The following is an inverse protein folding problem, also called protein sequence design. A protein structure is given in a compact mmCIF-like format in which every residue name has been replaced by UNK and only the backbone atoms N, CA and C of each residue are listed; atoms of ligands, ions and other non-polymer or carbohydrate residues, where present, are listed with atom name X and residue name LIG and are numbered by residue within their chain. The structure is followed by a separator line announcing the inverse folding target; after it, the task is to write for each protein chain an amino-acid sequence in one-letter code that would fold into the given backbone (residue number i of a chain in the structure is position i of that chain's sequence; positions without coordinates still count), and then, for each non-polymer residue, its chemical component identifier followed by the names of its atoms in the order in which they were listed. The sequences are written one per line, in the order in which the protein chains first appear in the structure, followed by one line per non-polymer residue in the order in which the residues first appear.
data_IF_316009077261
#
_entry.id   IF_316009077261
#
_cell.length_a   1.000
_cell.length_b   1.000
_cell.length_c   1.000
_cell.angle_alpha   90.00
_cell.angle_beta   90.00
_cell.angle_gamma   90.00
#
_symmetry.space_group_name_H-M   'P 1'
#
loop_
_entity.id
_entity.type
_entity.pdbx_description
1 polymer ?
#
# COMPACT_ATOMS: atom_id res chain seq x y z
N UNK A 1 -10.39 43.12 -33.55
CA UNK A 1 -9.81 41.73 -33.65
C UNK A 1 -8.71 41.97 -32.20
N UNK A 2 -7.73 42.66 -31.98
CA UNK A 2 -6.85 42.71 -30.91
C UNK A 2 -7.28 42.84 -29.23
N UNK A 3 -8.33 42.88 -29.52
CA UNK A 3 -9.45 43.51 -27.63
C UNK A 3 -9.69 41.88 -27.73
N UNK A 4 -9.90 41.16 -28.81
CA UNK A 4 -10.52 39.53 -28.96
C UNK A 4 -9.55 38.67 -28.07
N UNK A 5 -8.45 39.01 -28.61
CA UNK A 5 -6.71 37.88 -28.39
C UNK A 5 -6.26 38.23 -27.02
N UNK A 6 -6.43 39.62 -26.53
CA UNK A 6 -5.97 40.25 -24.99
C UNK A 6 -7.05 39.06 -24.06
N UNK A 7 -8.24 38.89 -24.28
CA UNK A 7 -8.85 37.87 -23.53
C UNK A 7 -8.86 36.72 -23.76
N UNK A 8 -8.40 36.30 -25.05
CA UNK A 8 -7.87 34.77 -25.12
C UNK A 8 -7.16 34.65 -24.02
N UNK A 9 -6.03 35.08 -24.27
CA UNK A 9 -4.54 35.42 -23.47
C UNK A 9 -5.34 35.52 -22.22
N UNK A 10 -5.87 35.90 -21.59
CA UNK A 10 -6.38 36.82 -19.80
C UNK A 10 -6.95 35.22 -19.86
N UNK A 11 -7.44 34.21 -20.56
CA UNK A 11 -8.63 32.98 -20.03
C UNK A 11 -7.69 32.14 -19.72
N UNK A 12 -6.24 32.23 -20.95
CA UNK A 12 -5.19 30.76 -21.11
C UNK A 12 -4.52 31.16 -19.73
N UNK A 13 -4.11 32.26 -19.01
CA UNK A 13 -3.42 32.63 -18.29
C UNK A 13 -4.42 32.56 -16.59
N UNK A 14 -4.98 32.49 -16.68
CA UNK A 14 -6.35 32.17 -15.87
C UNK A 14 -6.17 30.48 -15.30
N UNK A 15 -6.11 30.02 -16.48
CA UNK A 15 -6.62 28.36 -16.55
C UNK A 15 -5.07 27.57 -15.89
N UNK A 16 -3.91 28.07 -17.03
CA UNK A 16 -2.94 27.42 -16.10
C UNK A 16 -2.55 27.74 -15.25
N UNK A 17 -2.83 29.05 -14.35
CA UNK A 17 -2.64 29.03 -12.56
C UNK A 17 -3.44 28.18 -11.83
N UNK A 18 -4.39 27.56 -12.31
CA UNK A 18 -5.23 26.57 -11.53
C UNK A 18 -4.61 25.48 -11.55
N UNK A 19 -3.44 25.29 -11.16
CA UNK A 19 -2.53 23.71 -11.11
C UNK A 19 -2.99 22.92 -9.73
N UNK A 20 -3.92 21.95 -9.81
CA UNK A 20 -4.36 21.23 -9.02
C UNK A 20 -3.41 20.05 -8.35
N UNK A 21 -2.47 20.36 -7.46
CA UNK A 21 -1.38 19.72 -7.07
C UNK A 21 -1.88 18.35 -6.27
N UNK A 22 -1.59 17.39 -7.40
CA UNK A 22 -2.18 16.20 -6.61
C UNK A 22 -1.09 15.77 -5.66
N UNK A 23 -1.26 15.37 -4.19
CA UNK A 23 -0.39 14.54 -3.29
C UNK A 23 -0.88 13.29 -3.26
N UNK A 24 0.19 12.09 -3.22
CA UNK A 24 0.40 10.67 -3.45
C UNK A 24 1.18 10.48 -2.22
N UNK A 25 0.62 9.87 -1.27
CA UNK A 25 1.17 8.83 0.02
C UNK A 25 1.25 7.93 -0.23
N UNK A 26 2.38 7.04 -0.13
CA UNK A 26 2.27 5.56 -0.51
C UNK A 26 2.22 4.55 1.18
N UNK A 27 1.77 3.65 0.91
CA UNK A 27 0.95 2.68 2.04
C UNK A 27 1.85 1.49 2.22
N UNK A 28 3.20 1.73 1.36
CA UNK A 28 4.16 0.12 1.30
C UNK A 28 5.22 0.24 2.38
N UNK A 29 5.69 -0.66 2.56
CA UNK A 29 6.47 -1.13 3.88
C UNK A 29 6.07 -1.80 5.13
N UNK A 30 6.40 -1.01 6.50
CA UNK A 30 6.00 -2.24 7.09
C UNK A 30 4.64 -2.36 7.53
N UNK A 31 3.76 -3.49 7.82
CA UNK A 31 2.07 -3.34 8.50
C UNK A 31 2.29 -4.26 9.35
N UNK A 32 1.16 -4.85 10.18
CA UNK A 32 0.90 -5.67 10.89
C UNK A 32 0.10 -6.82 10.54
N UNK A 33 0.70 -8.12 10.22
CA UNK A 33 -0.56 -9.19 10.23
C UNK A 33 -0.76 -10.13 11.61
N UNK A 34 -2.29 -10.38 11.10
CA UNK A 34 -2.99 -11.46 12.41
C UNK A 34 -3.77 -12.65 11.38
N UNK A 35 -3.90 -13.49 12.05
CA UNK A 35 -4.56 -14.91 11.67
C UNK A 35 -5.51 -14.77 12.57
N UNK A 36 -6.73 -14.23 13.27
CA UNK A 36 -7.50 -14.59 13.71
C UNK A 36 -7.51 -15.75 14.56
N UNK A 37 -7.98 -16.93 14.00
CA UNK A 37 -8.16 -18.36 14.38
C UNK A 37 -7.31 -18.97 15.29
N UNK A 38 -6.30 -18.42 15.27
CA UNK A 38 -4.54 -18.96 15.81
C UNK A 38 -4.17 -18.24 16.47
N UNK A 39 -4.47 -16.70 16.86
CA UNK A 39 -4.08 -15.88 17.23
C UNK A 39 -2.24 -15.22 17.50
N UNK A 40 -2.13 -15.59 16.10
CA UNK A 40 -1.02 -15.30 15.80
C UNK A 40 -0.87 -14.15 15.07
N UNK A 41 0.13 -13.46 15.59
CA UNK A 41 0.76 -12.15 15.05
C UNK A 41 1.81 -11.52 14.27
N UNK A 42 1.96 -11.29 13.31
CA UNK A 42 3.34 -11.36 12.76
C UNK A 42 3.51 -9.96 12.23
N UNK A 43 4.89 -9.19 11.76
CA UNK A 43 5.69 -8.67 11.11
C UNK A 43 5.34 -8.31 9.42
N UNK A 44 4.76 -7.48 8.92
CA UNK A 44 4.49 -7.80 7.34
C UNK A 44 4.71 -6.55 6.55
N UNK A 45 5.27 -6.78 5.40
CA UNK A 45 5.76 -6.18 4.20
C UNK A 45 4.57 -6.25 3.36
N UNK A 46 4.10 -5.05 2.83
CA UNK A 46 3.25 -4.20 1.69
C UNK A 46 4.09 -3.34 1.09
N UNK A 47 3.72 -4.12 -0.47
CA UNK A 47 3.51 -4.79 -0.99
C UNK A 47 4.26 -6.36 -0.54
N UNK A 48 3.95 -7.29 -0.78
CA UNK A 48 4.43 -8.82 -0.41
C UNK A 48 3.26 -9.88 -0.36
N UNK A 49 3.49 -10.76 0.62
CA UNK A 49 2.58 -12.35 0.65
C UNK A 49 3.15 -12.56 1.71
N UNK A 50 1.55 -13.45 2.18
CA UNK A 50 1.58 -14.33 3.61
C UNK A 50 2.76 -15.23 3.76
N UNK A 51 3.34 -16.03 2.81
CA UNK A 51 4.03 -17.19 2.94
C UNK A 51 5.44 -16.70 3.17
N UNK A 52 5.42 -15.32 2.35
CA UNK A 52 7.05 -14.43 2.94
C UNK A 52 6.75 -13.86 4.42
N UNK A 53 5.61 -13.51 4.34
CA UNK A 53 5.34 -12.85 5.93
C UNK A 53 5.75 -13.51 6.62
N UNK A 54 5.23 -14.91 6.75
CA UNK A 54 4.96 -15.78 7.80
C UNK A 54 6.37 -16.48 7.92
N UNK A 55 7.27 -16.56 6.88
CA UNK A 55 8.92 -17.08 6.88
C UNK A 55 9.95 -16.09 7.11
N UNK A 56 9.50 -15.09 7.19
CA UNK A 56 10.24 -14.05 7.54
C UNK A 56 10.07 -13.94 9.24
N UNK A 57 9.07 -14.35 10.09
CA UNK A 57 8.89 -14.35 10.89
C UNK A 57 8.96 -15.84 11.78
N UNK A 58 9.73 -16.55 10.92
CA UNK A 58 10.24 -18.12 11.51
C UNK A 58 9.40 -18.83 11.61
N UNK A 59 7.79 -18.64 11.24
CA UNK A 59 6.38 -19.64 11.48
C UNK A 59 6.26 -20.61 10.69
N UNK A 60 6.83 -20.04 9.51
CA UNK A 60 6.54 -21.65 8.82
C UNK A 60 8.25 -21.45 7.82
N UNK A 61 8.55 -22.70 7.54
CA UNK A 61 9.70 -23.07 6.68
C UNK A 61 9.82 -22.99 5.09
N UNK A 62 10.64 -22.18 4.52
CA UNK A 62 10.17 -21.83 3.36
C UNK A 62 9.77 -23.04 2.25
N UNK A 63 8.55 -22.31 1.53
CA UNK A 63 7.40 -22.71 1.19
C UNK A 63 7.83 -23.93 0.19
N UNK A 64 8.79 -23.37 -0.60
CA UNK A 64 9.66 -24.23 -2.04
C UNK A 64 10.56 -25.31 -1.50
N UNK A 65 10.81 -25.15 -0.34
CA UNK A 65 11.33 -26.45 0.03
C UNK A 65 10.94 -27.84 0.28
N UNK A 66 11.22 -29.01 -0.50
CA UNK A 66 10.65 -30.12 0.50
C UNK A 66 9.12 -30.18 -0.06
N UNK A 67 8.91 -30.72 0.96
CA UNK A 67 7.04 -31.22 1.28
C UNK A 67 6.37 -30.09 1.98
N UNK A 68 6.76 -28.60 2.32
CA UNK A 68 6.66 -27.40 2.39
C UNK A 68 5.33 -27.12 2.00
N UNK A 69 5.01 -27.00 1.00
CA UNK A 69 3.76 -26.58 0.47
C UNK A 69 2.87 -26.93 0.50
N UNK A 70 2.40 -29.19 1.07
CA UNK A 70 1.37 -29.68 1.66
C UNK A 70 1.85 -29.14 3.30
N UNK A 71 2.67 -29.43 3.88
CA UNK A 71 2.86 -28.78 5.50
C UNK A 71 2.47 -27.73 5.95
N UNK A 72 2.66 -26.59 4.93
CA UNK A 72 2.37 -25.05 4.92
C UNK A 72 0.93 -24.61 4.68
N UNK A 73 0.09 -26.01 4.08
CA UNK A 73 -1.26 -25.53 3.38
C UNK A 73 -2.65 -25.13 3.93
N UNK A 74 -1.68 -25.18 5.71
CA UNK A 74 -2.85 -24.26 6.63
C UNK A 74 -3.09 -23.15 6.55
N UNK A 75 -2.62 -22.51 5.88
CA UNK A 75 -1.88 -21.34 5.82
C UNK A 75 -2.97 -20.33 5.02
N UNK A 76 -3.27 -21.27 3.55
CA UNK A 76 -4.39 -21.36 2.39
C UNK A 76 -5.86 -21.48 2.91
N UNK A 77 -5.84 -21.89 4.44
CA UNK A 77 -7.18 -21.88 4.74
C UNK A 77 -7.68 -21.11 6.16
N UNK A 78 -6.50 -20.16 6.25
CA UNK A 78 -6.85 -19.27 7.24
C UNK A 78 -7.39 -17.60 6.44
N UNK A 79 -8.01 -17.07 7.70
CA UNK A 79 -8.25 -15.48 7.31
C UNK A 79 -7.11 -14.49 7.60
N UNK A 80 -6.98 -13.77 6.82
CA UNK A 80 -5.33 -13.28 7.37
C UNK A 80 -6.01 -11.39 7.18
N UNK A 81 -5.74 -10.71 7.96
CA UNK A 81 -5.84 -9.36 8.62
C UNK A 81 -4.39 -8.39 8.59
N UNK A 82 -4.47 -7.87 7.12
CA UNK A 82 -3.15 -6.55 7.33
C UNK A 82 -3.24 -5.11 8.08
N UNK A 83 -2.73 -5.01 9.05
CA UNK A 83 -3.30 -3.51 9.37
C UNK A 83 -1.65 -2.67 9.51
N UNK A 84 -2.47 -1.14 9.35
CA UNK A 84 -1.74 -0.42 9.34
C UNK A 84 -1.96 0.96 9.70
N UNK A 85 -1.30 1.96 10.74
CA UNK A 85 -2.23 3.20 10.79
C UNK A 85 -1.44 4.43 10.04
N UNK A 86 -1.87 5.52 9.46
CA UNK A 86 -1.31 6.14 8.76
C UNK A 86 -1.93 7.47 9.40
N UNK A 87 -0.97 8.77 9.56
CA UNK A 87 -1.35 9.67 9.58
C UNK A 87 -2.07 10.57 7.93
N UNK A 88 -2.81 10.92 7.68
CA UNK A 88 -3.66 11.95 6.44
C UNK A 88 -2.72 13.07 6.80
N UNK A 89 -2.16 13.55 7.32
CA UNK A 89 -1.28 14.90 7.41
C UNK A 89 -0.97 15.32 6.27
N UNK A 90 -1.77 16.28 5.71
CA UNK A 90 -1.08 16.83 4.33
C UNK A 90 -0.36 17.98 4.47
N UNK A 91 0.98 17.80 3.82
CA UNK A 91 1.59 18.25 3.80
C UNK A 91 1.84 19.84 3.47
N UNK A 92 1.33 20.38 4.26
CA UNK A 92 1.60 22.03 3.91
C UNK A 92 2.74 22.72 4.57
N UNK A 93 3.78 22.52 3.06
CA UNK A 93 4.90 23.41 3.32
C UNK A 93 4.71 25.20 3.15
#
# INVERSE_FOLDING_TARGET
MLSKIKVLILVLWISFSISVCSQVITLNGIWRGTIHVLDINFNATVPGGIFTDLQKNNIIKNNLYGKNDVNNRWVGNQSVTYTKHFNGKLITT
#
